data_IF_716579419983
#
_entry.id   IF_716579419983
#
_cell.length_a   1.000
_cell.length_b   1.000
_cell.length_c   1.000
_cell.angle_alpha   90.00
_cell.angle_beta   90.00
_cell.angle_gamma   90.00
#
_symmetry.space_group_name_H-M   'P 1'
#
loop_
_entity.id
_entity.type
_entity.pdbx_description
1 polymer ?
#
# COMPACT_ATOMS: atom_id res chain seq x y z
N UNK A 1 -47.49 -34.14 69.88
CA UNK A 1 -47.22 -32.74 69.09
C UNK A 1 -45.89 -32.61 69.87
N UNK A 2 -44.80 -32.86 68.82
CA UNK A 2 -43.74 -31.95 69.06
C UNK A 2 -42.78 -32.09 70.48
N UNK A 3 -41.71 -32.90 70.74
CA UNK A 3 -40.86 -32.99 69.80
C UNK A 3 -39.30 -32.68 70.69
N UNK A 4 -38.95 -33.06 71.67
CA UNK A 4 -37.55 -32.50 71.91
C UNK A 4 -37.16 -33.54 72.76
N UNK A 5 -36.06 -34.33 72.06
CA UNK A 5 -35.20 -35.51 72.89
C UNK A 5 -33.61 -34.81 72.91
N UNK A 6 -32.73 -34.69 73.74
CA UNK A 6 -31.81 -34.28 73.82
C UNK A 6 -31.12 -35.36 74.19
N UNK A 7 -30.68 -36.34 73.80
CA UNK A 7 -29.43 -37.43 74.37
C UNK A 7 -28.04 -37.08 73.95
N UNK A 8 -27.05 -36.75 74.60
CA UNK A 8 -26.14 -36.69 74.78
C UNK A 8 -24.83 -38.09 74.68
N UNK A 9 -24.34 -38.50 74.04
CA UNK A 9 -23.63 -40.00 74.28
C UNK A 9 -22.04 -39.37 74.08
N UNK A 10 -21.68 -39.73 74.86
CA UNK A 10 -19.84 -39.86 74.76
C UNK A 10 -19.13 -41.22 74.60
N UNK A 11 -18.16 -40.29 73.89
CA UNK A 11 -16.66 -41.49 74.06
C UNK A 11 -16.76 -42.94 73.59
N UNK A 12 -16.13 -43.51 72.84
CA UNK A 12 -14.50 -43.62 72.66
C UNK A 12 -14.12 -43.98 71.40
N UNK A 13 -12.51 -44.26 71.49
CA UNK A 13 -12.25 -44.44 69.52
C UNK A 13 -12.01 -45.96 69.14
N UNK A 14 -12.33 -45.49 68.05
CA UNK A 14 -11.30 -47.15 67.16
C UNK A 14 -10.09 -47.28 66.39
N UNK A 15 -8.88 -47.44 66.88
CA UNK A 15 -7.55 -47.40 66.02
C UNK A 15 -7.83 -48.87 65.53
N UNK A 16 -7.98 -49.06 63.88
CA UNK A 16 -7.05 -50.09 63.31
C UNK A 16 -6.55 -49.60 62.25
N UNK A 17 -5.38 -50.60 61.35
CA UNK A 17 -4.53 -49.67 61.02
C UNK A 17 -4.38 -50.41 59.16
N UNK A 18 -4.20 -49.70 58.49
CA UNK A 18 -3.89 -49.77 56.97
C UNK A 18 -5.27 -50.26 55.82
N UNK A 19 -5.93 -49.24 55.38
CA UNK A 19 -6.16 -49.31 54.27
C UNK A 19 -5.40 -48.18 53.14
N UNK A 20 -4.98 -48.76 51.79
CA UNK A 20 -3.88 -48.28 51.24
C UNK A 20 -5.53 -47.10 50.54
N UNK A 21 -5.17 -45.42 50.44
CA UNK A 21 -5.37 -44.98 49.99
C UNK A 21 -5.58 -45.01 48.58
N UNK A 22 -6.74 -44.89 47.69
CA UNK A 22 -6.88 -44.97 46.06
C UNK A 22 -5.78 -44.27 45.30
N UNK A 23 -5.30 -45.13 43.92
CA UNK A 23 -3.95 -43.66 43.75
C UNK A 23 -4.92 -42.46 42.95
N UNK A 24 -3.89 -41.92 42.96
CA UNK A 24 -4.32 -39.99 42.64
C UNK A 24 -5.16 -40.34 41.42
N UNK A 25 -6.51 -39.63 41.56
CA UNK A 25 -6.97 -39.15 40.19
C UNK A 25 -5.95 -38.18 39.57
N UNK A 26 -5.74 -38.89 38.26
CA UNK A 26 -4.68 -37.96 37.49
C UNK A 26 -5.70 -36.96 36.65
N UNK A 27 -5.70 -36.08 37.29
CA UNK A 27 -6.09 -34.86 36.55
C UNK A 27 -5.76 -34.89 35.44
N UNK A 28 -6.64 -35.28 34.45
CA UNK A 28 -6.29 -34.96 32.94
C UNK A 28 -6.65 -33.36 32.99
N UNK A 29 -5.19 -32.88 32.53
CA UNK A 29 -4.77 -31.49 32.23
C UNK A 29 -5.62 -31.16 30.73
N UNK A 30 -7.01 -30.87 30.99
CA UNK A 30 -7.44 -30.21 29.90
C UNK A 30 -6.94 -29.25 28.89
N UNK A 31 -6.11 -29.53 28.00
CA UNK A 31 -5.70 -28.40 27.35
C UNK A 31 -6.37 -27.26 27.35
N UNK A 32 -6.04 -26.07 28.27
CA UNK A 32 -6.56 -24.69 27.50
C UNK A 32 -6.00 -24.46 26.03
N UNK A 33 -7.09 -24.63 25.55
CA UNK A 33 -6.93 -24.33 23.83
C UNK A 33 -6.51 -22.66 24.48
N UNK A 34 -5.52 -22.28 23.36
CA UNK A 34 -5.30 -20.42 24.16
C UNK A 34 -6.28 -20.32 22.79
N UNK A 35 -6.51 -18.78 22.87
CA UNK A 35 -7.60 -18.05 22.21
C UNK A 35 -6.85 -18.62 20.71
N UNK A 36 -7.76 -18.82 19.67
CA UNK A 36 -7.78 -19.16 18.53
C UNK A 36 -6.48 -18.74 17.78
N UNK A 37 -5.19 -19.16 17.66
CA UNK A 37 -4.51 -18.20 16.55
C UNK A 37 -4.75 -17.66 15.51
N UNK A 38 -4.03 -16.87 15.33
CA UNK A 38 -4.92 -16.00 13.77
C UNK A 38 -4.08 -16.96 12.76
N UNK A 39 -4.97 -16.98 11.91
CA UNK A 39 -4.10 -17.86 10.35
C UNK A 39 -2.85 -17.42 10.20
N UNK A 40 -1.95 -17.96 9.84
CA UNK A 40 -0.24 -18.13 9.09
C UNK A 40 -0.58 -16.64 8.46
N UNK A 41 -0.96 -17.45 7.24
CA UNK A 41 -1.39 -15.72 6.35
C UNK A 41 -2.21 -14.69 7.03
N UNK A 42 -2.54 -14.63 7.77
CA UNK A 42 -3.35 -13.31 7.85
C UNK A 42 -2.20 -12.71 9.03
N UNK A 43 -1.42 -12.97 9.52
CA UNK A 43 -0.36 -12.80 10.48
C UNK A 43 0.77 -12.35 9.43
N UNK A 44 1.11 -13.33 8.44
CA UNK A 44 2.20 -12.55 7.51
C UNK A 44 1.67 -11.17 7.00
N UNK A 45 0.54 -11.19 6.43
CA UNK A 45 -0.47 -9.87 5.64
C UNK A 45 -0.11 -8.97 6.44
N UNK A 46 -0.47 -9.19 8.11
CA UNK A 46 -0.62 -7.94 9.03
C UNK A 46 1.04 -7.08 8.97
N UNK A 47 1.65 -7.86 9.03
CA UNK A 47 3.51 -7.75 9.25
C UNK A 47 3.58 -6.82 8.06
N UNK A 48 3.44 -7.18 6.90
CA UNK A 48 3.23 -6.65 5.82
C UNK A 48 3.18 -5.57 5.44
N UNK A 49 1.56 -5.38 5.95
CA UNK A 49 1.15 -3.91 6.05
C UNK A 49 1.77 -2.99 7.27
N UNK A 50 2.29 -3.35 8.40
CA UNK A 50 3.05 -2.69 9.21
C UNK A 50 4.34 -2.35 8.75
N UNK A 51 4.74 -3.22 7.91
CA UNK A 51 6.34 -2.64 7.32
C UNK A 51 5.66 -1.55 6.27
N UNK A 52 5.16 -1.93 5.19
CA UNK A 52 4.55 -0.71 4.51
C UNK A 52 3.99 0.84 4.94
N UNK A 53 3.32 0.70 5.97
CA UNK A 53 3.00 1.65 6.88
C UNK A 53 4.36 2.78 7.74
N UNK A 54 5.14 1.64 7.81
CA UNK A 54 6.57 2.43 8.15
C UNK A 54 7.31 2.78 7.30
N UNK A 55 7.24 2.23 6.23
CA UNK A 55 8.00 2.72 5.14
C UNK A 55 7.20 4.03 4.57
N UNK A 56 5.68 4.10 4.45
CA UNK A 56 5.63 5.41 4.69
C UNK A 56 6.00 6.83 5.84
N UNK A 57 5.97 5.90 6.79
CA UNK A 57 6.34 7.02 7.52
C UNK A 57 7.89 7.68 7.91
N UNK A 58 8.83 7.03 6.47
CA UNK A 58 9.80 7.72 6.66
C UNK A 58 10.36 8.41 5.07
N UNK A 59 9.45 9.59 5.40
CA UNK A 59 9.68 10.67 3.52
C UNK A 59 11.33 10.91 3.58
N UNK A 60 11.84 10.80 4.90
CA UNK A 60 13.69 12.02 4.54
C UNK A 60 14.15 11.51 3.15
N UNK A 61 14.40 12.17 2.06
CA UNK A 61 14.75 11.81 0.79
C UNK A 61 13.84 11.28 -0.04
N UNK A 62 12.75 11.24 -0.26
CA UNK A 62 12.13 10.59 -1.70
C UNK A 62 12.94 9.83 -3.13
N UNK A 63 13.13 9.10 -3.01
CA UNK A 63 13.73 8.54 -4.29
C UNK A 63 12.88 7.45 -5.59
N UNK A 64 13.48 7.46 -6.33
CA UNK A 64 12.54 6.53 -7.20
C UNK A 64 13.12 4.92 -6.58
N UNK A 65 14.21 4.68 -6.19
CA UNK A 65 14.53 3.18 -5.60
C UNK A 65 13.45 3.33 -4.33
N UNK A 66 13.49 4.70 -3.80
CA UNK A 66 11.83 4.21 -2.21
C UNK A 66 10.91 4.24 -2.84
N UNK A 67 10.51 4.61 -4.31
CA UNK A 67 8.97 4.42 -4.82
C UNK A 67 8.85 2.96 -5.23
N UNK A 68 10.48 2.62 -5.65
CA UNK A 68 10.25 0.88 -6.38
C UNK A 68 10.14 -0.04 -5.01
N UNK A 69 10.55 0.33 -3.93
CA UNK A 69 10.46 -0.10 -2.70
C UNK A 69 9.01 -0.21 -2.18
N UNK A 70 8.18 0.40 -2.23
CA UNK A 70 6.95 0.74 -1.83
C UNK A 70 5.66 -0.25 -2.72
N UNK A 71 6.23 0.03 -3.59
CA UNK A 71 5.36 -1.14 -5.16
C UNK A 71 6.13 -2.42 -5.10
N UNK A 72 7.08 -2.41 -4.72
CA UNK A 72 7.50 -4.06 -4.63
C UNK A 72 6.49 -4.49 -3.17
N UNK A 73 6.43 -3.90 -2.06
CA UNK A 73 5.87 -4.31 -1.01
C UNK A 73 4.69 -4.09 -1.19
N UNK A 74 3.85 -3.58 -1.56
CA UNK A 74 2.37 -3.11 -2.08
C UNK A 74 1.93 -4.47 -2.87
N UNK A 75 2.40 -4.96 -3.87
CA UNK A 75 2.33 -5.72 -4.84
C UNK A 75 2.54 -7.24 -3.88
N UNK A 76 3.34 -7.36 -3.16
CA UNK A 76 3.55 -8.22 -2.10
C UNK A 76 2.53 -8.36 -1.09
N UNK A 77 2.08 -7.69 -0.35
CA UNK A 77 0.73 -7.20 0.50
C UNK A 77 -0.72 -8.05 -0.76
N UNK A 78 -0.45 -7.36 -2.14
CA UNK A 78 -1.32 -7.60 -2.78
C UNK A 78 -1.78 -9.90 -3.46
N UNK A 79 -0.75 -9.87 -3.17
CA UNK A 79 0.39 -11.59 -3.37
C UNK A 79 -0.68 -12.14 -2.32
N UNK A 80 0.29 -11.89 -0.94
CA UNK A 80 -0.64 -12.18 0.33
C UNK A 80 -1.88 -12.59 0.08
N UNK A 81 -3.04 -11.23 -0.11
CA UNK A 81 -4.53 -10.99 0.28
C UNK A 81 -4.64 -12.09 -1.02
N UNK A 82 -4.25 -12.18 -2.20
CA UNK A 82 -4.74 -13.17 -3.42
C UNK A 82 -4.73 -14.25 -2.59
N UNK A 83 -3.61 -15.02 -2.31
CA UNK A 83 -3.55 -16.07 -1.43
C UNK A 83 -4.52 -16.56 -0.04
N UNK A 84 -4.93 -15.55 0.74
CA UNK A 84 -5.92 -15.69 1.22
C UNK A 84 -7.31 -15.67 1.29
N UNK A 85 -7.30 -14.88 0.33
CA UNK A 85 -8.88 -15.33 -0.62
C UNK A 85 -9.32 -16.55 -1.22
N UNK A 86 -7.97 -17.05 -1.88
CA UNK A 86 -8.11 -18.55 -2.47
C UNK A 86 -8.64 -19.75 -1.17
N UNK A 87 -8.40 -18.81 0.35
CA UNK A 87 -8.80 -20.58 1.44
C UNK A 87 -10.44 -20.84 1.20
N UNK A 88 -10.64 -21.60 0.98
CA UNK A 88 -12.14 -22.41 1.32
C UNK A 88 -12.79 -21.27 2.50
N UNK A 89 -11.99 -21.09 3.56
CA UNK A 89 -12.81 -20.60 4.94
C UNK A 89 -12.80 -19.23 4.46
N UNK A 90 -12.48 -18.34 3.74
CA UNK A 90 -12.34 -17.00 3.07
C UNK A 90 -13.35 -16.66 2.74
N UNK A 91 -14.40 -17.86 1.61
CA UNK A 91 -15.17 -17.86 0.83
C UNK A 91 -16.23 -17.90 1.18
N UNK A 92 -16.56 -19.06 2.89
CA UNK A 92 -17.24 -18.82 3.76
C UNK A 92 -18.18 -17.86 4.05
N UNK A 93 -16.89 -17.37 4.86
CA UNK A 93 -17.15 -15.72 5.72
C UNK A 93 -17.36 -14.60 4.63
N UNK A 94 -16.70 -14.50 3.12
CA UNK A 94 -17.53 -13.22 2.43
C UNK A 94 -18.98 -13.58 1.57
N UNK A 95 -19.12 -15.24 1.78
CA UNK A 95 -20.91 -15.10 0.97
C UNK A 95 -21.34 -14.43 1.61
N UNK A 96 -21.23 -14.44 2.68
CA UNK A 96 -22.36 -13.64 4.29
C UNK A 96 -22.53 -12.40 3.50
N UNK A 97 -21.20 -11.57 3.26
CA UNK A 97 -20.76 -10.20 2.84
C UNK A 97 -20.85 -9.63 1.79
N UNK A 98 -22.06 -10.22 0.54
CA UNK A 98 -22.07 -9.89 -0.32
C UNK A 98 -22.01 -8.19 -0.86
N UNK A 99 -22.59 -7.37 -0.03
CA UNK A 99 -22.41 -5.90 -0.50
C UNK A 99 -21.62 -5.33 -0.16
N UNK A 100 -20.70 -6.29 0.92
CA UNK A 100 -19.42 -5.38 1.43
C UNK A 100 -18.31 -5.90 0.15
N UNK A 101 -18.29 -7.00 0.19
CA UNK A 101 -17.32 -7.46 -1.40
C UNK A 101 -18.03 -6.92 -2.64
N UNK A 102 -18.78 -6.33 -2.97
CA UNK A 102 -19.17 -5.72 -3.93
C UNK A 102 -18.56 -4.11 -4.05
N UNK A 103 -18.79 -3.51 -3.10
CA UNK A 103 -17.73 -2.13 -2.57
C UNK A 103 -16.17 -2.32 -2.88
N UNK A 104 -16.11 -3.51 -1.89
CA UNK A 104 -14.28 -3.44 -2.44
C UNK A 104 -14.33 -3.68 -4.00
N UNK A 105 -14.82 -4.89 -4.43
CA UNK A 105 -14.69 -4.90 -5.96
C UNK A 105 -15.05 -3.98 -6.82
N UNK A 106 -15.50 -2.71 -6.69
CA UNK A 106 -15.59 -1.13 -6.88
C UNK A 106 -14.60 -0.78 -6.72
N UNK A 107 -13.94 -0.46 -5.45
CA UNK A 107 -12.44 0.01 -4.94
C UNK A 107 -11.53 -0.60 -6.06
N UNK A 108 -11.28 -1.82 -5.82
CA UNK A 108 -10.63 -2.92 -6.94
C UNK A 108 -10.43 -2.26 -8.54
N UNK A 109 -11.64 -2.13 -8.98
CA UNK A 109 -11.51 -2.07 -10.59
C UNK A 109 -11.30 -0.28 -10.46
N UNK A 110 -11.54 0.75 -9.14
CA UNK A 110 -10.70 2.02 -9.81
C UNK A 110 -9.33 1.80 -9.45
N UNK A 111 -8.78 1.34 -8.54
CA UNK A 111 -7.58 1.05 -8.64
C UNK A 111 -6.90 0.26 -10.03
N UNK A 112 -7.69 -0.54 -10.64
CA UNK A 112 -7.25 -0.94 -12.00
C UNK A 112 -7.62 0.34 -12.96
N UNK A 113 -8.26 1.01 -12.88
CA UNK A 113 -8.13 2.31 -14.15
C UNK A 113 -7.39 2.76 -13.67
N UNK A 114 -7.01 3.26 -12.24
CA UNK A 114 -6.47 4.66 -12.05
C UNK A 114 -4.72 4.45 -12.48
N UNK A 115 -4.47 2.94 -12.16
CA UNK A 115 -2.95 2.28 -12.24
C UNK A 115 -2.51 2.50 -14.26
N UNK A 116 -4.11 2.09 -14.81
CA UNK A 116 -3.98 1.46 -16.16
C UNK A 116 -4.02 3.35 -16.79
N UNK A 117 -4.92 4.55 -16.37
CA UNK A 117 -4.05 5.88 -16.67
C UNK A 117 -2.93 6.36 -16.77
N UNK A 118 -2.39 5.82 -15.11
CA UNK A 118 -0.79 6.12 -14.52
C UNK A 118 -0.13 5.26 -15.92
N UNK A 119 -0.16 4.18 -15.96
CA UNK A 119 0.63 3.68 -17.22
C UNK A 119 0.88 4.48 -18.91
N UNK A 120 -0.27 4.72 -18.95
CA UNK A 120 -0.35 5.04 -20.36
C UNK A 120 -0.13 6.16 -20.44
N UNK A 121 -0.22 7.22 -19.16
CA UNK A 121 0.83 8.75 -19.49
C UNK A 121 2.02 8.22 -19.12
N UNK A 122 2.61 7.10 -18.58
CA UNK A 122 4.09 6.67 -18.31
C UNK A 122 4.98 6.33 -19.88
N UNK A 123 4.04 5.31 -20.88
CA UNK A 123 4.24 5.23 -21.63
C UNK A 123 4.58 6.36 -22.69
N UNK A 124 3.68 7.02 -23.16
CA UNK A 124 3.69 8.18 -23.37
C UNK A 124 4.60 9.19 -23.09
N UNK A 125 4.82 9.97 -22.25
CA UNK A 125 6.58 10.22 -21.65
C UNK A 125 7.78 9.92 -22.34
N UNK A 126 7.84 7.89 -21.99
CA UNK A 126 9.10 7.83 -22.57
C UNK A 126 8.94 7.62 -24.30
N UNK A 127 8.20 7.50 -25.13
CA UNK A 127 8.33 8.02 -26.56
C UNK A 127 8.93 9.25 -26.48
N UNK A 128 8.19 10.29 -25.83
CA UNK A 128 8.79 11.90 -26.30
C UNK A 128 10.20 11.87 -25.62
N UNK A 129 10.80 11.06 -24.58
CA UNK A 129 11.83 11.15 -24.06
C UNK A 129 12.58 10.28 -24.76
N UNK A 130 13.12 9.52 -25.89
CA UNK A 130 13.56 8.69 -27.21
C UNK A 130 13.84 9.96 -27.57
N UNK A 131 12.92 10.52 -28.28
CA UNK A 131 12.94 11.85 -28.85
C UNK A 131 13.62 13.25 -28.53
N UNK A 132 13.46 13.57 -27.04
CA UNK A 132 14.20 14.58 -26.52
C UNK A 132 15.86 14.08 -26.54
N UNK A 133 15.89 13.11 -26.35
CA UNK A 133 17.27 12.72 -26.49
C UNK A 133 18.14 12.48 -27.93
N UNK A 134 17.75 12.58 -28.98
CA UNK A 134 18.41 12.53 -30.25
C UNK A 134 17.92 14.93 -30.49
N UNK A 135 17.35 15.30 -29.98
CA UNK A 135 17.28 16.72 -29.93
C UNK A 135 18.57 17.05 -29.08
N UNK A 136 18.48 16.82 -28.07
CA UNK A 136 20.10 17.47 -26.89
C UNK A 136 20.70 17.32 -28.16
N UNK A 137 21.54 15.96 -28.43
CA UNK A 137 22.37 15.52 -29.36
C UNK A 137 22.48 16.55 -30.51
N UNK A 138 21.38 17.15 -30.81
CA UNK A 138 21.40 17.81 -32.28
C UNK A 138 20.90 19.89 -31.41
N UNK A 139 21.36 19.78 -30.35
CA UNK A 139 21.08 21.18 -29.52
C UNK A 139 19.29 21.70 -30.51
N UNK A 140 18.89 20.75 -30.48
CA UNK A 140 17.40 21.33 -30.98
C UNK A 140 16.60 21.96 -29.93
N UNK A 141 15.99 22.91 -29.50
CA UNK A 141 15.55 23.43 -28.23
C UNK A 141 13.65 23.46 -28.90
N UNK A 142 13.56 23.54 -29.73
CA UNK A 142 11.97 23.03 -30.41
C UNK A 142 11.57 21.58 -30.09
N UNK A 143 12.40 20.84 -29.87
CA UNK A 143 11.89 19.39 -29.51
C UNK A 143 11.95 19.04 -27.90
N UNK A 144 13.22 19.64 -27.31
CA UNK A 144 13.45 19.69 -26.10
C UNK A 144 12.12 20.46 -25.44
N UNK A 145 11.62 21.64 -26.00
CA UNK A 145 9.78 22.10 -25.66
C UNK A 145 9.12 21.08 -25.41
N UNK A 146 8.80 20.15 -26.74
CA UNK A 146 7.52 19.58 -26.83
C UNK A 146 7.71 18.32 -25.98
N UNK A 147 8.86 17.66 -25.42
CA UNK A 147 9.34 16.87 -24.56
C UNK A 147 8.60 17.61 -22.99
N UNK A 148 9.36 19.35 -22.87
CA UNK A 148 8.90 19.54 -21.63
C UNK A 148 7.35 19.84 -21.42
N UNK A 149 6.70 20.31 -22.10
CA UNK A 149 5.11 19.90 -22.74
C UNK A 149 4.70 18.82 -22.08
N UNK A 150 5.05 17.34 -22.68
CA UNK A 150 4.44 16.23 -22.53
C UNK A 150 4.72 15.67 -21.58
N UNK A 151 6.22 16.31 -20.60
CA UNK A 151 6.40 16.23 -19.12
C UNK A 151 5.42 16.84 -17.84
N UNK A 152 5.02 17.90 -18.31
CA UNK A 152 3.54 18.70 -17.72
C UNK A 152 2.43 18.16 -17.87
N UNK A 153 1.93 17.16 -18.77
CA UNK A 153 1.16 16.99 -19.48
C UNK A 153 0.50 15.94 -18.33
N UNK A 154 1.86 15.21 -18.36
CA UNK A 154 1.39 13.87 -17.78
C UNK A 154 1.37 14.35 -16.23
N UNK A 155 2.69 14.96 -15.80
CA UNK A 155 2.09 15.59 -14.22
C UNK A 155 0.59 16.13 -13.74
N UNK A 156 -0.28 16.66 -14.55
CA UNK A 156 -1.55 17.11 -14.51
C UNK A 156 -2.69 15.85 -14.80
N UNK A 157 -2.10 15.43 -15.57
CA UNK A 157 -2.93 13.61 -15.72
C UNK A 157 -2.73 13.14 -14.33
N UNK A 158 -1.96 12.52 -13.46
CA UNK A 158 -1.36 12.11 -12.02
C UNK A 158 -1.84 12.70 -11.04
N UNK A 159 -1.57 14.03 -11.35
CA UNK A 159 -2.54 15.13 -10.35
C UNK A 159 -3.96 14.35 -10.13
N UNK A 160 -4.64 14.64 -11.04
CA UNK A 160 -6.06 14.29 -11.36
C UNK A 160 -6.56 12.99 -10.71
N UNK A 161 -5.63 11.80 -10.76
CA UNK A 161 -5.32 10.42 -10.26
C UNK A 161 -5.69 10.50 -8.70
N UNK A 162 -5.17 11.41 -8.45
CA UNK A 162 -4.81 11.15 -6.54
C UNK A 162 -6.41 11.94 -6.31
N UNK A 163 -6.92 12.86 -6.97
CA UNK A 163 -8.91 12.64 -6.21
C UNK A 163 -9.57 11.45 -6.01
N UNK A 164 -9.48 10.42 -7.54
CA UNK A 164 -9.99 9.65 -7.75
C UNK A 164 -9.63 8.28 -6.37
N UNK A 165 -7.86 8.19 -6.04
CA UNK A 165 -7.75 7.72 -4.87
C UNK A 165 -8.36 7.98 -3.67
N UNK A 166 -8.02 8.81 -3.17
CA UNK A 166 -8.35 9.82 -2.22
C UNK A 166 -10.54 9.11 -1.51
N UNK A 167 -11.09 8.85 -2.58
CA UNK A 167 -11.68 8.24 -2.52
C UNK A 167 -12.49 6.88 -1.96
N UNK A 168 -11.19 6.12 -2.41
CA UNK A 168 -11.56 4.69 -2.32
C UNK A 168 -11.31 4.34 -0.68
N UNK A 169 -12.22 3.22 -0.51
CA UNK A 169 -12.42 2.43 1.03
C UNK A 169 -13.00 3.33 2.04
N UNK A 170 -13.67 4.62 1.87
CA UNK A 170 -14.48 5.76 2.64
C UNK A 170 -15.89 4.77 2.97
N UNK A 171 -16.20 3.45 3.25
CA UNK A 171 -16.99 2.72 4.15
C UNK A 171 -16.53 1.98 5.32
N UNK A 172 -17.32 1.97 5.80
CA UNK A 172 -17.22 1.02 7.67
C UNK A 172 -18.13 0.27 7.71
N UNK A 173 -17.94 -1.18 8.01
CA UNK A 173 -18.59 -2.10 8.34
C UNK A 173 -19.21 -1.52 9.81
N UNK A 174 -20.46 -1.73 10.29
CA UNK A 174 -20.46 -1.52 11.84
C UNK A 174 -20.03 -2.81 12.25
N UNK A 175 -19.04 -2.30 13.91
CA UNK A 175 -18.80 -3.56 14.28
C UNK A 175 -19.60 -4.73 14.80
N UNK A 176 -21.39 -3.98 15.21
CA UNK A 176 -22.33 -5.23 14.84
C UNK A 176 -22.86 -6.23 14.02
N UNK A 177 -22.19 -5.85 12.63
CA UNK A 177 -22.16 -6.67 11.77
C UNK A 177 -21.01 -7.62 11.40
N UNK A 178 -20.22 -7.96 12.29
CA UNK A 178 -19.42 -8.80 12.47
C UNK A 178 -19.49 -10.27 13.40
N UNK A 179 -19.77 -11.36 13.08
CA UNK A 179 -20.37 -12.49 14.31
C UNK A 179 -19.05 -13.39 14.46
N UNK A 180 -17.95 -12.70 14.03
CA UNK A 180 -16.97 -13.74 14.54
C UNK A 180 -15.64 -13.30 14.63
N UNK A 181 -14.65 -13.65 15.31
CA UNK A 181 -13.41 -12.95 15.71
C UNK A 181 -12.49 -12.83 14.11
N UNK A 182 -13.06 -14.36 13.94
CA UNK A 182 -12.01 -14.66 11.90
C UNK A 182 -11.98 -13.48 11.15
N UNK A 183 -13.54 -13.69 11.20
CA UNK A 183 -14.34 -12.46 10.27
C UNK A 183 -13.68 -11.07 10.33
N UNK A 184 -13.69 -10.48 11.75
CA UNK A 184 -13.89 -9.11 12.03
C UNK A 184 -12.22 -9.02 11.94
N UNK A 185 -11.07 -10.07 11.95
CA UNK A 185 -9.48 -10.11 11.51
C UNK A 185 -9.70 -10.01 10.22
N UNK A 186 -10.26 -10.50 9.14
CA UNK A 186 -10.08 -10.61 7.59
C UNK A 186 -10.70 -9.55 7.28
N UNK A 187 -11.69 -9.10 7.88
CA UNK A 187 -12.45 -7.49 7.21
C UNK A 187 -11.25 -6.39 7.71
N UNK A 188 -10.36 -6.62 8.51
CA UNK A 188 -10.02 -5.58 9.08
C UNK A 188 -8.60 -5.66 8.26
N UNK A 189 -7.96 -6.74 7.99
CA UNK A 189 -6.87 -6.86 6.46
C UNK A 189 -7.49 -6.51 5.14
N UNK A 190 -8.28 -6.51 5.09
CA UNK A 190 -9.08 -6.14 3.53
C UNK A 190 -8.86 -4.68 3.81
N UNK A 191 -9.26 -3.91 4.67
CA UNK A 191 -9.26 -2.50 4.94
C UNK A 191 -8.17 -2.27 4.70
N UNK A 192 -7.29 -2.99 5.25
CA UNK A 192 -5.81 -2.30 5.90
C UNK A 192 -5.12 -2.33 4.99
N UNK A 193 -5.29 -3.41 3.59
CA UNK A 193 -4.52 -3.68 2.46
C UNK A 193 -5.35 -2.30 1.28
N UNK A 194 -6.78 -1.75 1.47
CA UNK A 194 -7.19 -0.65 0.62
C UNK A 194 -6.72 0.31 1.07
N UNK A 195 -6.76 0.55 2.46
CA UNK A 195 -5.64 1.99 3.16
C UNK A 195 -3.94 1.93 2.49
N UNK A 196 -3.16 1.17 2.62
CA UNK A 196 -1.94 1.13 2.41
C UNK A 196 -1.71 1.30 1.02
N UNK A 197 -2.63 0.45 -0.02
CA UNK A 197 -2.73 0.67 -1.27
C UNK A 197 -3.05 2.01 -1.22
N UNK A 198 -4.07 2.92 -1.25
CA UNK A 198 -4.33 4.12 -1.12
C UNK A 198 -3.14 5.37 -0.78
N UNK A 199 -2.34 4.90 0.28
CA UNK A 199 -1.54 5.89 1.02
C UNK A 199 0.06 5.11 -0.47
N UNK A 200 0.58 4.32 -0.62
CA UNK A 200 1.43 3.74 -1.96
C UNK A 200 0.99 4.80 -2.95
N UNK A 201 -0.17 4.55 -3.32
CA UNK A 201 -0.92 5.21 -4.63
C UNK A 201 -0.51 6.72 -4.16
N UNK A 202 -1.22 7.53 -3.46
CA UNK A 202 -0.66 8.37 -3.08
C UNK A 202 0.89 9.16 -2.85
N UNK A 203 1.63 8.30 -2.40
CA UNK A 203 3.30 9.17 -2.39
C UNK A 203 3.48 8.53 -3.74
N UNK A 204 3.32 7.84 -4.64
CA UNK A 204 3.58 7.77 -5.93
C UNK A 204 3.15 9.24 -6.61
N UNK A 205 2.12 9.27 -6.89
CA UNK A 205 1.46 10.32 -8.24
C UNK A 205 1.63 11.64 -7.51
N UNK A 206 1.62 11.79 -6.15
CA UNK A 206 2.39 13.34 -5.84
C UNK A 206 3.71 13.38 -5.86
N UNK A 207 4.60 12.44 -5.50
CA UNK A 207 5.89 12.80 -5.81
C UNK A 207 6.17 12.93 -7.52
N UNK A 208 5.65 11.62 -8.38
CA UNK A 208 5.35 12.18 -9.90
C UNK A 208 5.12 13.20 -10.41
N UNK A 209 3.66 13.70 -10.00
CA UNK A 209 3.36 15.02 -10.45
C UNK A 209 4.07 16.45 -10.09
N UNK A 210 4.78 16.25 -8.60
CA UNK A 210 5.04 17.48 -8.05
C UNK A 210 6.86 17.51 -8.65
N UNK A 211 7.37 16.75 -9.29
CA UNK A 211 8.59 16.39 -9.83
C UNK A 211 8.91 16.76 -11.21
N UNK A 212 7.54 16.62 -11.82
CA UNK A 212 7.42 17.05 -13.36
C UNK A 212 6.51 18.04 -13.26
N UNK A 213 6.20 18.88 -12.34
CA UNK A 213 5.36 20.14 -12.31
C UNK A 213 6.55 20.73 -12.32
N UNK A 214 6.30 22.05 -13.17
CA UNK A 214 7.06 23.34 -13.49
C UNK A 214 7.20 23.87 -12.09
N UNK A 215 8.21 24.05 -11.63
CA UNK A 215 8.56 25.17 -11.14
C UNK A 215 9.10 26.37 -12.09
N UNK A 216 8.35 27.26 -12.38
CA UNK A 216 9.13 28.52 -12.90
C UNK A 216 9.77 28.99 -11.57
N UNK A 217 11.02 28.54 -11.98
CA UNK A 217 12.11 29.72 -10.91
C UNK A 217 11.62 31.18 -11.31
N UNK A 218 11.25 31.09 -9.77
CA UNK A 218 10.56 32.50 -9.20
C UNK A 218 11.96 33.15 -8.38
N UNK A 219 13.03 33.67 -10.15
CA UNK A 219 13.41 34.57 -9.20
C UNK A 219 13.00 36.12 -9.01
N UNK A 220 11.97 36.00 -9.08
CA UNK A 220 10.59 37.25 -8.62
C UNK A 220 9.69 36.79 -7.39
N UNK A 221 10.11 36.08 -6.77
CA UNK A 221 9.69 35.38 -5.20
C UNK A 221 10.48 36.08 -4.16
N UNK A 222 11.13 37.55 -4.24
CA UNK A 222 11.24 38.38 -3.15
C UNK A 222 10.21 38.47 -2.21
N UNK A 223 10.26 37.62 -1.28
CA UNK A 223 9.21 38.26 0.02
C UNK A 223 7.74 37.30 -0.03
N UNK A 224 7.47 36.41 0.57
CA UNK A 224 5.92 35.97 1.59
C UNK A 224 5.61 35.18 0.84
N UNK A 225 6.04 33.92 1.60
CA UNK A 225 5.74 32.82 1.96
C UNK A 225 6.75 31.79 2.40
N UNK A 226 7.07 31.77 3.75
CA UNK A 226 7.54 30.61 4.57
C UNK A 226 6.69 29.31 4.97
N UNK A 227 5.60 29.38 4.86
CA UNK A 227 4.29 28.35 5.47
C UNK A 227 4.03 27.53 4.03
N UNK A 228 3.61 28.12 3.28
CA UNK A 228 2.97 27.02 2.12
C UNK A 228 3.58 25.96 1.33
N UNK A 229 5.31 26.01 0.94
CA UNK A 229 6.10 26.30 -0.01
C UNK A 229 6.97 25.15 0.43
N UNK A 230 6.76 25.18 1.76
CA UNK A 230 7.70 23.94 2.70
C UNK A 230 7.54 22.26 2.54
N UNK A 231 5.90 22.21 2.65
CA UNK A 231 5.02 20.61 2.27
C UNK A 231 5.28 20.71 0.84
N UNK A 232 5.01 21.22 0.02
CA UNK A 232 5.10 20.72 -1.68
C UNK A 232 6.68 20.11 -2.12
N UNK A 233 7.62 20.74 -1.52
CA UNK A 233 8.69 20.37 -1.72
C UNK A 233 9.07 18.81 -1.15
N UNK A 234 8.84 18.40 -0.52
CA UNK A 234 8.99 17.44 0.74
C UNK A 234 8.66 16.09 -0.09
N UNK A 235 7.55 16.32 -0.56
CA UNK A 235 6.84 15.47 -1.43
C UNK A 235 7.68 14.73 -2.65
N UNK A 236 8.04 15.58 -3.38
CA UNK A 236 8.97 15.27 -4.94
C UNK A 236 9.83 14.18 -4.56
N UNK A 237 10.40 13.63 -5.79
CA UNK A 237 11.59 12.73 -5.92
C UNK A 237 12.72 13.40 -6.83
N UNK A 238 13.94 13.04 -5.34
CA UNK A 238 15.17 13.62 -5.58
C UNK A 238 15.21 13.48 -7.50
N UNK A 239 15.52 12.15 -7.72
CA UNK A 239 16.49 12.34 -9.46
C UNK A 239 15.36 12.96 -10.40
N UNK A 240 13.84 12.90 -10.37
CA UNK A 240 13.10 13.30 -11.06
C UNK A 240 13.48 15.34 -11.27
N UNK A 241 14.02 15.83 -10.06
CA UNK A 241 14.08 17.21 -9.98
C UNK A 241 14.89 17.75 -10.50
N UNK A 242 16.06 16.85 -10.64
CA UNK A 242 18.18 16.96 -10.68
C UNK A 242 17.93 17.25 -12.66
N UNK A 243 16.97 16.95 -12.74
CA UNK A 243 16.40 17.27 -14.28
C UNK A 243 15.50 18.26 -14.65
N UNK A 244 16.04 19.65 -13.58
CA UNK A 244 14.74 20.48 -14.09
C UNK A 244 14.87 21.31 -15.45
N UNK A 245 13.96 22.23 -16.09
CA UNK A 245 13.64 22.51 -17.42
C UNK A 245 14.74 23.34 -17.54
N UNK A 246 15.18 24.12 -16.93
CA UNK A 246 16.78 25.35 -17.05
C UNK A 246 17.50 24.20 -17.52
N UNK A 247 18.45 23.36 -16.56
CA UNK A 247 18.94 22.64 -17.30
C UNK A 247 19.17 22.19 -18.11
N UNK A 248 18.03 21.85 -19.95
CA UNK A 248 17.49 21.58 -21.00
C UNK A 248 17.13 22.75 -21.68
N UNK A 249 16.91 23.86 -21.60
CA UNK A 249 16.97 25.33 -22.07
C UNK A 249 18.80 25.57 -22.45
N UNK A 250 17.80 26.63 -23.59
CA UNK A 250 19.85 27.13 -24.40
C UNK A 250 21.19 26.23 -25.39
N UNK A 251 20.43 25.09 -25.29
CA UNK A 251 21.53 23.95 -26.04
C UNK A 251 22.53 24.16 -26.88
N UNK A 252 22.14 25.76 -27.75
CA UNK A 252 23.02 26.34 -28.76
C UNK A 252 24.04 27.24 -27.74
N UNK A 253 23.72 27.61 -26.58
CA UNK A 253 24.41 28.54 -25.62
C UNK A 253 25.52 27.23 -25.03
N UNK A 254 25.52 25.96 -24.38
CA UNK A 254 26.10 24.93 -23.85
C UNK A 254 27.11 24.69 -24.63
N UNK A 255 28.23 24.20 -24.17
CA UNK A 255 29.82 23.62 -24.69
C UNK A 255 28.97 21.75 -24.92
N UNK A 256 30.15 21.27 -25.72
CA UNK A 256 29.71 19.75 -25.95
C UNK A 256 30.14 18.90 -24.59
N UNK A 257 30.53 19.58 -23.65
CA UNK A 257 30.23 18.87 -22.28
C UNK A 257 29.37 18.73 -21.43
N UNK A 258 28.85 20.12 -21.39
CA UNK A 258 28.00 20.63 -20.77
C UNK A 258 26.48 19.72 -21.15
N UNK A 259 26.17 19.22 -22.66
CA UNK A 259 25.36 18.81 -23.20
C UNK A 259 25.50 17.38 -23.44
N UNK A 260 26.79 16.99 -22.67
CA UNK A 260 27.24 15.35 -22.51
C UNK A 260 26.25 15.09 -20.96
N UNK A 261 27.18 16.12 -19.91
CA UNK A 261 26.51 15.71 -18.70
C UNK A 261 24.76 15.78 -18.76
N UNK A 262 24.16 16.77 -19.61
CA UNK A 262 22.73 17.05 -19.60
C UNK A 262 22.46 15.21 -20.07
N UNK A 263 22.79 15.24 -21.05
CA UNK A 263 22.47 13.74 -21.86
C UNK A 263 22.62 12.44 -20.90
N UNK A 264 23.46 12.24 -20.04
CA UNK A 264 24.09 11.35 -19.00
C UNK A 264 22.85 11.70 -18.07
N UNK A 265 22.77 12.75 -17.51
CA UNK A 265 21.44 13.07 -15.88
C UNK A 265 19.79 12.49 -17.16
N UNK A 266 20.00 12.44 -18.36
CA UNK A 266 18.72 12.19 -18.91
C UNK A 266 18.42 10.87 -18.68
N UNK A 267 20.14 9.89 -19.20
CA UNK A 267 19.94 8.16 -19.20
C UNK A 267 19.74 7.62 -17.73
N UNK A 268 20.05 8.54 -16.37
CA UNK A 268 19.79 8.04 -15.13
C UNK A 268 18.86 8.27 -15.36
N UNK A 269 17.32 9.88 -15.34
CA UNK A 269 16.30 9.96 -15.28
C UNK A 269 15.32 8.86 -15.83
N UNK A 270 15.76 8.13 -17.55
CA UNK A 270 15.05 7.14 -18.45
C UNK A 270 15.24 5.82 -17.44
N UNK A 271 16.28 5.66 -16.93
CA UNK A 271 16.55 4.62 -15.56
C UNK A 271 15.05 4.52 -14.75
N UNK A 272 15.15 5.45 -13.87
CA UNK A 272 14.68 5.25 -12.93
C UNK A 272 12.89 5.74 -13.16
N UNK A 273 12.67 6.37 -14.35
CA UNK A 273 11.34 5.97 -15.00
C UNK A 273 10.84 4.46 -15.05
N UNK A 274 11.89 3.80 -15.48
CA UNK A 274 11.42 2.68 -16.40
C UNK A 274 11.39 1.66 -14.58
N UNK A 275 12.07 1.99 -14.09
CA UNK A 275 11.90 1.19 -12.89
C UNK A 275 10.78 1.16 -12.04
N UNK A 276 10.37 2.48 -11.95
CA UNK A 276 9.21 3.11 -11.27
C UNK A 276 7.62 2.69 -12.12
N UNK A 277 7.90 2.23 -13.64
CA UNK A 277 6.92 1.97 -14.64
C UNK A 277 6.90 0.67 -14.28
N UNK A 278 7.95 -0.01 -14.15
CA UNK A 278 8.12 -2.15 -13.94
C UNK A 278 7.14 -2.00 -12.96
N UNK A 279 7.80 -1.64 -11.68
CA UNK A 279 7.04 -1.53 -10.17
C UNK A 279 5.45 -1.61 -10.36
N UNK A 280 4.81 -0.46 -11.02
CA UNK A 280 3.80 -0.14 -11.62
C UNK A 280 2.83 -1.18 -11.85
N UNK A 281 3.42 -1.53 -12.70
CA UNK A 281 3.40 -2.72 -13.64
C UNK A 281 2.76 -4.27 -12.82
N UNK A 282 3.99 -4.69 -12.21
CA UNK A 282 3.54 -5.78 -11.16
C UNK A 282 2.31 -5.49 -10.56
N UNK A 283 2.36 -4.60 -9.51
CA UNK A 283 1.35 -3.82 -8.67
C UNK A 283 -0.18 -3.77 -9.52
N UNK A 284 0.19 -2.99 -10.79
CA UNK A 284 -1.21 -3.38 -11.97
C UNK A 284 -1.58 -4.50 -12.04
N UNK A 285 -1.02 -5.68 -11.86
CA UNK A 285 -1.48 -6.86 -12.32
C UNK A 285 -1.81 -7.90 -10.69
N UNK A 286 -0.80 -7.63 -9.65
CA UNK A 286 -1.61 -7.92 -8.57
C UNK A 286 -2.76 -7.48 -8.03
N UNK A 287 -3.29 -6.26 -8.39
CA UNK A 287 -4.52 -5.33 -8.27
C UNK A 287 -5.71 -6.44 -8.75
N UNK A 288 -5.74 -6.94 -10.22
CA UNK A 288 -6.65 -7.42 -11.32
C UNK A 288 -6.61 -8.78 -10.74
N UNK A 289 -5.61 -9.10 -10.20
CA UNK A 289 -5.02 -10.86 -9.25
C UNK A 289 -6.68 -11.09 -8.06
N UNK A 290 -6.25 -9.81 -7.56
CA UNK A 290 -6.86 -9.87 -5.88
C UNK A 290 -8.54 -9.53 -6.79
N UNK A 291 -8.53 -8.81 -7.52
CA UNK A 291 -10.28 -8.44 -7.60
C UNK A 291 -10.37 -9.75 -8.84
N UNK A 292 -9.91 -10.41 -9.19
CA UNK A 292 -10.45 -11.70 -10.08
C UNK A 292 -10.73 -12.96 -8.63
N UNK A 293 -9.85 -13.02 -8.00
CA UNK A 293 -9.90 -13.69 -6.17
C UNK A 293 -11.53 -12.97 -5.61
N UNK A 294 -11.63 -12.04 -4.97
CA UNK A 294 -12.88 -11.25 -4.91
C UNK A 294 -13.91 -11.85 -5.47
N UNK A 295 -13.99 -11.69 -6.81
CA UNK A 295 -15.08 -11.80 -7.51
C UNK A 295 -15.13 -13.56 -7.77
N UNK A 296 -14.19 -14.45 -7.59
CA UNK A 296 -14.23 -15.66 -7.29
C UNK A 296 -14.86 -16.34 -6.08
N UNK A 297 -14.92 -15.28 -4.96
CA UNK A 297 -16.07 -15.79 -3.50
C UNK A 297 -17.18 -15.27 -3.95
N UNK A 298 -17.75 -14.57 -4.90
CA UNK A 298 -19.06 -14.80 -4.51
C UNK A 298 -19.72 -15.27 -5.64
N UNK A 299 -18.77 -16.18 -6.68
CA UNK A 299 -19.45 -17.09 -7.38
C UNK A 299 -19.46 -18.69 -7.79
N UNK A 300 -18.60 -18.98 -6.15
CA UNK A 300 -18.33 -20.02 -5.83
C UNK A 300 -19.77 -20.62 -4.34
#
# INVERSE_FOLDING_TARGET
MVGSVFKRSLSFPNKTPNRPSKPPISHHIRSISLPCRSHPLISQVKDEINELKAWSCKPENRTSAWLCDGLIRLKDVHDSLHDILQLPQTHELLSHKREWVEKILEDFLRFVDVYGIFQTSFLALKEEQLAARVALRRKDDSKIAVYLKSRKKMAQEIAKLVSSIRSIGRYSIPPSALVSIAEAELVGVISDVIDVTVSVSLALFNGISISFASRKSSWMALNLSKKANKVKTEESIQEFQQMGEANMWGLRKKGDEEVRMVLKRMQDLERCIADVESGSEKTFRSLINTRVSLLNTLTK
#
